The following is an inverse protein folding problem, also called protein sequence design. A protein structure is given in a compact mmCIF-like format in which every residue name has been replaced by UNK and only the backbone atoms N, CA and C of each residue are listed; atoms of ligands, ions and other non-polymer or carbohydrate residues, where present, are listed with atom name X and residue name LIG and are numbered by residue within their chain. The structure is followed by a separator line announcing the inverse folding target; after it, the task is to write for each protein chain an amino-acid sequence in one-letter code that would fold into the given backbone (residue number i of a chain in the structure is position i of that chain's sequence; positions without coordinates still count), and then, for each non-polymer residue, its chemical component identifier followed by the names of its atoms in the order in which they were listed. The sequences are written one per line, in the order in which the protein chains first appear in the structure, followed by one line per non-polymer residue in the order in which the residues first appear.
data_IF_141786005576
#
_entry.id   IF_141786005576
#
_cell.length_a   1.000
_cell.length_b   1.000
_cell.length_c   1.000
_cell.angle_alpha   90.00
_cell.angle_beta   90.00
_cell.angle_gamma   90.00
#
_symmetry.space_group_name_H-M   'P 1'
#
loop_
_entity.id
_entity.type
_entity.pdbx_description
1 polymer ?
#
# COMPACT_ATOMS: atom_id res chain seq x y z
N UNK A 1 51.58 -46.10 -5.49
CA UNK A 1 50.46 -45.17 -6.43
C UNK A 1 48.99 -45.25 -5.36
N UNK A 2 48.90 -45.39 -4.18
CA UNK A 2 47.99 -45.38 -3.50
C UNK A 2 47.67 -43.72 -2.93
N UNK A 3 48.60 -43.56 -2.44
CA UNK A 3 48.85 -41.98 -1.45
C UNK A 3 47.87 -40.93 -2.06
N UNK A 4 48.32 -40.86 -3.61
CA UNK A 4 48.02 -39.45 -4.46
C UNK A 4 46.16 -40.16 -4.41
N UNK A 5 45.32 -41.48 -4.41
CA UNK A 5 44.08 -41.22 -4.60
C UNK A 5 43.26 -40.82 -3.56
N UNK A 6 44.02 -40.82 -2.20
CA UNK A 6 43.37 -41.01 -0.74
C UNK A 6 42.85 -39.24 -0.30
N UNK A 7 43.88 -38.81 -1.17
CA UNK A 7 43.98 -36.97 -0.50
C UNK A 7 43.01 -36.33 -1.59
N UNK A 8 42.45 -36.65 -2.93
CA UNK A 8 42.28 -36.15 -4.09
C UNK A 8 40.47 -36.20 -3.52
N UNK A 9 39.91 -37.46 -2.61
CA UNK A 9 38.76 -37.74 -2.27
C UNK A 9 38.18 -37.01 -1.06
N UNK A 10 39.04 -36.35 -0.57
CA UNK A 10 38.98 -36.12 0.81
C UNK A 10 38.24 -34.10 0.99
N UNK A 11 39.30 -33.51 -0.22
CA UNK A 11 38.68 -32.41 -0.80
C UNK A 11 37.45 -32.05 -1.77
N UNK A 12 36.92 -33.07 -2.37
CA UNK A 12 36.03 -32.78 -3.19
C UNK A 12 34.60 -33.39 -2.24
N UNK A 13 34.86 -34.19 -1.06
CA UNK A 13 33.58 -33.94 0.06
C UNK A 13 33.52 -33.13 0.94
N UNK A 14 35.14 -32.53 1.08
CA UNK A 14 34.65 -31.87 1.91
C UNK A 14 34.12 -30.16 1.09
N UNK A 15 34.51 -29.55 -0.05
CA UNK A 15 34.05 -28.68 -0.92
C UNK A 15 32.75 -29.24 -1.38
N UNK A 16 31.84 -29.93 -1.27
CA UNK A 16 30.62 -30.92 -1.55
C UNK A 16 29.94 -30.47 -0.38
N UNK A 17 30.00 -30.73 0.82
CA UNK A 17 29.85 -30.66 2.09
C UNK A 17 29.39 -28.53 2.38
N UNK A 18 30.64 -28.54 2.15
CA UNK A 18 30.87 -26.76 2.02
C UNK A 18 29.54 -26.18 1.13
N UNK A 19 29.49 -26.93 0.02
CA UNK A 19 28.26 -26.18 -0.63
C UNK A 19 26.99 -26.86 -0.60
N UNK A 20 26.70 -27.81 -0.19
CA UNK A 20 25.65 -28.30 0.48
C UNK A 20 25.28 -27.22 1.89
N UNK A 21 26.10 -27.30 2.54
CA UNK A 21 25.77 -25.96 3.31
C UNK A 21 25.76 -24.89 3.71
N UNK A 22 26.48 -24.25 2.66
CA UNK A 22 26.31 -22.68 1.91
C UNK A 22 24.77 -22.91 1.16
N UNK A 23 24.58 -24.20 0.60
CA UNK A 23 23.21 -24.00 -0.25
C UNK A 23 22.04 -24.30 0.73
N UNK A 24 22.67 -24.86 2.30
CA UNK A 24 21.59 -25.31 2.94
C UNK A 24 21.51 -23.66 4.14
N UNK A 25 22.31 -22.73 4.14
CA UNK A 25 22.65 -21.50 4.75
C UNK A 25 21.90 -20.51 3.59
N UNK A 26 22.06 -20.45 2.53
CA UNK A 26 21.18 -20.17 1.27
C UNK A 26 19.76 -20.52 0.75
N UNK A 27 19.44 -21.20 2.04
CA UNK A 27 18.02 -20.67 2.42
C UNK A 27 17.61 -19.14 2.36
N UNK A 28 17.66 -18.55 1.51
CA UNK A 28 17.60 -17.30 1.38
C UNK A 28 15.76 -16.92 2.37
N UNK A 29 16.14 -16.89 3.55
CA UNK A 29 15.22 -16.34 4.67
C UNK A 29 14.86 -14.65 4.56
N UNK A 30 13.51 -15.24 3.84
CA UNK A 30 13.02 -14.51 3.04
C UNK A 30 12.47 -12.90 4.49
N UNK A 31 13.23 -11.94 3.80
CA UNK A 31 13.63 -10.38 5.00
C UNK A 31 11.85 -10.69 5.59
N UNK A 32 11.64 -10.49 6.66
CA UNK A 32 10.23 -10.35 7.36
C UNK A 32 10.44 -9.44 7.98
N UNK A 33 9.19 -8.20 7.25
CA UNK A 33 9.28 -6.78 7.76
C UNK A 33 8.20 -6.66 9.11
N UNK A 34 8.64 -6.18 9.75
CA UNK A 34 8.10 -5.41 10.49
C UNK A 34 7.07 -4.53 10.21
N UNK A 35 6.46 -4.65 10.80
CA UNK A 35 4.59 -3.32 11.04
C UNK A 35 5.13 -2.25 11.82
N UNK A 36 5.23 -1.58 12.06
CA UNK A 36 5.48 -0.26 12.36
C UNK A 36 4.55 0.82 12.45
N UNK A 37 4.66 2.31 13.31
CA UNK A 37 3.62 3.25 12.96
C UNK A 37 3.57 4.15 11.52
N UNK A 38 4.57 3.72 10.82
CA UNK A 38 4.76 4.35 9.31
C UNK A 38 5.66 5.82 9.66
N UNK A 39 6.63 6.37 10.24
CA UNK A 39 7.19 7.33 10.78
C UNK A 39 7.11 8.60 9.76
N UNK A 40 7.47 7.63 8.37
CA UNK A 40 7.65 8.78 7.14
C UNK A 40 6.79 8.80 6.32
N UNK A 41 5.54 8.32 6.13
CA UNK A 41 4.10 8.37 5.97
C UNK A 41 3.73 10.01 5.20
N UNK A 42 3.34 9.85 4.00
CA UNK A 42 2.74 11.60 3.57
C UNK A 42 1.28 11.30 3.70
N UNK A 43 0.68 11.87 4.93
CA UNK A 43 -0.25 10.98 5.95
C UNK A 43 -1.46 12.53 5.92
N UNK A 44 -1.17 13.72 5.65
CA UNK A 44 -1.92 14.67 5.81
C UNK A 44 -3.60 14.15 5.48
N UNK A 45 -4.12 15.02 6.46
CA UNK A 45 -6.16 14.79 6.62
C UNK A 45 -6.64 15.71 5.95
N UNK A 46 -5.73 17.03 5.16
CA UNK A 46 -6.09 18.10 4.76
C UNK A 46 -7.16 18.61 5.94
N UNK A 47 -7.79 18.34 6.66
CA UNK A 47 -9.13 18.82 7.38
C UNK A 47 -9.18 20.77 8.00
N UNK A 48 -8.00 20.98 7.86
CA UNK A 48 -7.91 22.60 8.25
C UNK A 48 -7.64 23.25 7.04
N UNK A 49 -7.24 22.80 5.49
CA UNK A 49 -6.83 23.54 4.97
C UNK A 49 -7.51 23.17 3.37
N UNK A 50 -8.57 22.15 3.48
CA UNK A 50 -8.80 21.54 2.64
C UNK A 50 -9.59 22.40 1.32
N UNK A 51 -10.14 23.45 1.37
CA UNK A 51 -10.92 24.46 0.75
C UNK A 51 -9.64 25.18 0.04
N UNK A 52 -8.67 25.34 0.74
CA UNK A 52 -7.30 25.86 -0.03
C UNK A 52 -6.56 24.99 -1.01
N UNK A 53 -6.42 23.91 -0.47
CA UNK A 53 -5.85 22.82 -1.24
C UNK A 53 -6.29 22.24 -2.43
N UNK A 54 -7.82 22.12 -2.62
CA UNK A 54 -8.82 21.86 -3.35
C UNK A 54 -8.54 22.93 -4.74
N UNK A 55 -8.69 24.21 -4.01
CA UNK A 55 -7.97 25.59 -5.07
C UNK A 55 -6.99 25.42 -5.56
N UNK A 56 -5.80 25.38 -5.20
CA UNK A 56 -4.36 25.15 -5.32
C UNK A 56 -4.59 23.64 -6.46
N UNK A 57 -5.21 22.57 -6.26
CA UNK A 57 -5.05 21.75 -6.64
C UNK A 57 -5.62 21.86 -8.13
N UNK A 58 -7.02 22.05 -8.66
CA UNK A 58 -7.80 22.52 -9.04
C UNK A 58 -8.08 23.35 -10.20
N UNK A 59 -7.51 24.84 -9.91
CA UNK A 59 -7.26 25.95 -10.42
C UNK A 59 -6.69 25.78 -11.79
N UNK A 60 -7.26 26.60 -12.62
CA UNK A 60 -6.66 26.74 -14.21
C UNK A 60 -4.79 26.95 -13.90
N UNK A 61 -4.09 26.38 -14.49
CA UNK A 61 -2.64 26.38 -14.19
C UNK A 61 -2.00 25.96 -12.40
N UNK A 62 -3.14 25.08 -11.78
CA UNK A 62 -3.22 24.16 -10.61
C UNK A 62 -2.08 23.29 -10.09
N UNK A 63 -1.62 22.63 -9.61
CA UNK A 63 -1.02 21.36 -8.83
C UNK A 63 -1.40 20.84 -9.65
N UNK A 64 -2.47 20.08 -10.12
CA UNK A 64 -2.49 18.79 -10.82
C UNK A 64 -2.34 18.97 -12.37
N UNK A 65 -2.25 20.12 -12.96
CA UNK A 65 -2.02 20.43 -14.40
C UNK A 65 -0.40 20.41 -14.31
N UNK A 66 0.24 20.99 -13.42
CA UNK A 66 1.70 20.92 -13.18
C UNK A 66 2.42 19.75 -12.89
N UNK A 67 2.02 19.17 -12.01
CA UNK A 67 2.43 17.80 -11.82
C UNK A 67 2.53 16.38 -13.18
N UNK A 68 0.96 16.57 -13.67
CA UNK A 68 0.67 16.39 -15.29
C UNK A 68 1.88 16.38 -16.11
N UNK A 69 2.00 18.02 -15.95
CA UNK A 69 2.89 18.34 -17.13
C UNK A 69 4.54 17.95 -17.33
N UNK A 70 4.87 17.94 -15.70
CA UNK A 70 5.75 17.13 -15.22
C UNK A 70 6.08 15.82 -15.36
N UNK A 71 5.42 15.25 -15.54
CA UNK A 71 5.39 13.36 -14.85
C UNK A 71 4.52 13.04 -16.39
N UNK A 72 5.41 12.15 -17.40
CA UNK A 72 4.78 11.47 -18.38
C UNK A 72 3.88 10.68 -18.03
N UNK A 73 4.53 9.53 -17.01
CA UNK A 73 4.29 8.25 -16.54
C UNK A 73 2.72 8.69 -16.00
N UNK A 74 2.87 9.86 -15.17
CA UNK A 74 1.48 9.94 -14.39
C UNK A 74 0.52 10.75 -15.43
N UNK A 75 1.03 11.75 -16.32
CA UNK A 75 0.00 12.13 -17.32
C UNK A 75 -0.73 10.76 -17.83
N UNK A 76 -0.20 9.98 -18.56
CA UNK A 76 -0.62 9.06 -19.56
C UNK A 76 -1.58 7.79 -18.98
N UNK A 77 -1.61 7.74 -17.56
CA UNK A 77 -2.28 7.51 -16.07
C UNK A 77 -3.33 7.95 -16.20
N UNK A 78 -3.44 9.22 -16.12
CA UNK A 78 -4.18 10.00 -15.15
C UNK A 78 -5.54 9.88 -17.02
N UNK A 79 -4.60 10.22 -18.03
CA UNK A 79 -5.64 10.70 -19.15
C UNK A 79 -6.39 9.06 -19.40
N UNK A 80 -6.04 7.83 -19.75
CA UNK A 80 -5.67 6.57 -19.83
C UNK A 80 -7.50 6.41 -18.54
N UNK A 81 -7.34 6.75 -17.46
CA UNK A 81 -8.38 6.23 -16.75
C UNK A 81 -9.27 7.49 -16.32
N UNK A 82 -9.11 9.20 -16.82
CA UNK A 82 -9.60 9.61 -16.42
C UNK A 82 -10.68 10.08 -17.15
N UNK A 83 -12.07 10.56 -16.97
CA UNK A 83 -13.07 11.13 -18.18
C UNK A 83 -14.32 10.07 -18.49
N UNK A 84 -15.46 10.57 -19.03
CA UNK A 84 -16.24 9.47 -19.17
C UNK A 84 -17.63 9.40 -18.20
N UNK A 85 -17.20 9.20 -16.55
CA UNK A 85 -17.89 9.10 -15.63
C UNK A 85 -18.56 9.96 -15.25
N UNK A 86 -20.13 10.14 -15.35
CA UNK A 86 -20.97 10.97 -14.70
C UNK A 86 -21.19 10.95 -13.53
N UNK A 87 -20.89 9.79 -12.95
CA UNK A 87 -20.88 9.89 -11.06
C UNK A 87 -20.70 11.20 -10.01
N UNK A 88 -21.54 11.35 -9.56
CA UNK A 88 -20.78 12.61 -8.29
C UNK A 88 -20.44 12.22 -7.10
N UNK A 89 -19.75 13.07 -6.40
CA UNK A 89 -19.11 12.65 -4.83
C UNK A 89 -19.43 14.03 -4.16
N UNK A 90 -20.64 13.88 -3.82
CA UNK A 90 -21.11 14.97 -3.05
C UNK A 90 -19.98 15.61 -2.11
N UNK A 91 -19.85 16.77 -2.46
CA UNK A 91 -18.65 17.76 -2.26
C UNK A 91 -17.26 17.57 -2.94
N UNK A 92 -17.17 17.01 -3.19
CA UNK A 92 -16.02 16.41 -4.48
C UNK A 92 -16.07 17.47 -5.94
N UNK A 93 -15.18 17.35 -6.57
CA UNK A 93 -15.26 17.76 -7.91
C UNK A 93 -15.12 16.74 -8.73
N UNK A 94 -15.04 16.46 -10.16
CA UNK A 94 -14.58 15.56 -11.07
C UNK A 94 -13.52 15.06 -10.98
N UNK A 95 -12.45 16.11 -10.89
CA UNK A 95 -11.17 15.67 -10.26
C UNK A 95 -10.87 14.26 -9.24
N UNK A 96 -11.75 14.00 -8.14
CA UNK A 96 -11.94 13.00 -6.89
C UNK A 96 -12.15 12.24 -7.76
N UNK A 97 -13.14 12.08 -9.08
CA UNK A 97 -13.49 10.65 -9.70
C UNK A 97 -12.24 10.09 -10.38
N UNK A 98 -11.78 11.16 -11.49
CA UNK A 98 -10.43 11.08 -11.79
C UNK A 98 -9.16 10.52 -11.30
N UNK A 99 -9.19 10.62 -9.80
CA UNK A 99 -8.02 10.34 -8.99
C UNK A 99 -8.36 8.95 -8.29
N UNK A 100 -9.06 8.96 -8.28
CA UNK A 100 -10.05 7.30 -7.95
C UNK A 100 -9.92 6.50 -8.89
N UNK A 101 -10.32 6.78 -9.93
CA UNK A 101 -9.83 5.87 -11.28
C UNK A 101 -8.90 5.83 -11.58
N UNK A 102 -8.07 6.87 -11.40
CA UNK A 102 -6.15 6.91 -12.00
C UNK A 102 -5.67 5.78 -11.06
N UNK A 103 -6.15 6.01 -9.96
CA UNK A 103 -5.42 5.02 -9.27
C UNK A 103 -6.08 3.54 -9.26
N UNK A 104 -6.97 3.41 -8.89
CA UNK A 104 -8.00 1.76 -9.36
C UNK A 104 -7.49 1.30 -10.99
N UNK A 105 -7.46 2.12 -12.09
CA UNK A 105 -7.14 1.51 -12.87
C UNK A 105 -5.19 1.57 -13.36
N UNK A 106 -4.65 2.08 -12.58
CA UNK A 106 -3.38 1.94 -13.01
C UNK A 106 -2.72 0.78 -12.74
N UNK A 107 -1.82 0.38 -13.45
CA UNK A 107 -0.82 -1.11 -13.63
C UNK A 107 -0.32 -0.87 -12.00
N UNK A 108 0.15 -2.53 -11.75
CA UNK A 108 0.80 -2.24 -10.96
C UNK A 108 2.04 -1.58 -10.16
N UNK A 109 2.90 -1.37 -11.47
CA UNK A 109 3.85 -0.25 -11.18
C UNK A 109 3.89 1.34 -10.68
N UNK A 110 2.47 1.17 -11.39
CA UNK A 110 2.74 3.11 -10.89
C UNK A 110 2.11 2.87 -9.63
N UNK A 111 0.81 2.04 -9.33
CA UNK A 111 0.63 2.16 -7.62
C UNK A 111 1.72 1.52 -6.82
N UNK A 112 2.58 0.88 -6.92
CA UNK A 112 3.57 0.82 -6.28
C UNK A 112 4.96 2.10 -6.17
N UNK A 113 5.13 2.38 -7.08
CA UNK A 113 5.68 3.91 -7.31
C UNK A 113 5.66 5.08 -6.64
N UNK A 114 4.18 5.06 -6.86
CA UNK A 114 2.90 5.98 -5.90
C UNK A 114 3.56 5.78 -3.89
N UNK A 115 3.28 4.60 -4.04
CA UNK A 115 2.44 3.84 -2.56
C UNK A 115 3.88 4.07 -1.76
N UNK A 116 4.89 3.81 -2.52
CA UNK A 116 6.69 3.53 -2.10
C UNK A 116 6.60 5.20 -1.59
N UNK A 117 6.40 5.95 -2.58
CA UNK A 117 6.48 7.82 -2.13
C UNK A 117 5.62 8.09 -1.17
N UNK A 118 4.23 7.79 -1.04
CA UNK A 118 3.12 7.85 -0.03
C UNK A 118 3.89 7.31 1.83
N UNK A 119 4.91 5.72 1.25
CA UNK A 119 5.49 5.48 2.91
C UNK A 119 6.46 6.06 3.17
N UNK A 120 7.27 6.71 1.93
CA UNK A 120 8.85 7.99 2.68
C UNK A 120 8.75 8.99 2.49
N UNK A 121 7.77 9.91 1.91
CA UNK A 121 8.43 11.32 1.46
C UNK A 121 7.37 11.73 2.64
N UNK A 122 7.22 11.50 3.73
CA UNK A 122 6.43 12.48 4.93
C UNK A 122 7.21 12.61 6.24
N UNK A 123 8.60 12.25 5.85
CA UNK A 123 9.38 12.54 6.74
C UNK A 123 9.37 14.01 7.67
N UNK A 124 9.73 14.78 6.73
CA UNK A 124 9.48 16.43 6.32
C UNK A 124 9.25 17.22 5.59
N UNK A 125 8.97 18.00 6.15
CA UNK A 125 8.37 19.41 5.04
C UNK A 125 9.20 19.36 3.86
N UNK A 126 10.84 19.43 3.87
CA UNK A 126 11.68 19.93 2.94
C UNK A 126 11.85 18.19 2.03
N UNK A 127 11.61 17.29 2.39
CA UNK A 127 11.20 15.80 1.84
C UNK A 127 10.21 15.88 0.96
N UNK A 128 8.81 16.23 2.20
CA UNK A 128 7.67 15.93 1.39
C UNK A 128 7.29 17.23 -0.35
N UNK A 129 8.11 18.51 0.26
CA UNK A 129 8.00 19.57 -0.77
C UNK A 129 9.22 19.07 -2.04
N UNK A 130 9.85 18.65 -1.67
CA UNK A 130 11.33 18.64 -3.26
C UNK A 130 11.14 17.20 -3.57
N UNK A 131 10.75 16.22 -2.50
CA UNK A 131 10.77 14.42 -3.58
C UNK A 131 9.07 14.09 -3.85
N UNK A 132 8.59 14.91 -3.12
CA UNK A 132 6.79 13.75 -3.29
C UNK A 132 6.54 14.41 -4.64
N UNK A 133 6.47 13.92 -5.49
CA UNK A 133 5.77 14.58 -7.15
C UNK A 133 4.17 14.26 -7.50
N UNK A 134 3.26 14.16 -6.11
CA UNK A 134 2.09 13.34 -6.04
C UNK A 134 1.28 14.12 -5.53
N UNK A 135 1.40 15.08 -4.69
CA UNK A 135 0.61 15.94 -3.87
C UNK A 135 -0.47 16.41 -4.14
N UNK A 136 -0.73 16.56 -5.55
CA UNK A 136 -2.28 16.65 -6.00
C UNK A 136 -3.00 14.91 -6.03
N UNK A 137 -2.84 13.84 -6.07
CA UNK A 137 -2.96 12.87 -6.57
C UNK A 137 -3.44 12.59 -4.83
N UNK A 138 -2.50 12.63 -4.07
CA UNK A 138 -2.62 12.37 -2.74
C UNK A 138 -3.80 12.99 -1.95
N UNK A 139 -3.81 14.17 -2.59
CA UNK A 139 -4.82 15.14 -1.68
C UNK A 139 -6.35 14.79 -2.29
N UNK A 140 -6.38 14.57 -3.91
CA UNK A 140 -7.66 14.09 -4.08
C UNK A 140 -8.48 12.45 -3.45
N UNK A 141 -7.01 11.47 -3.59
CA UNK A 141 -7.75 10.46 -3.24
C UNK A 141 -7.71 10.83 -1.38
N UNK A 142 -7.00 10.81 -0.62
CA UNK A 142 -7.49 11.64 0.73
C UNK A 142 -8.39 12.30 0.77
N UNK A 143 -9.11 13.47 0.28
CA UNK A 143 -10.51 13.61 0.58
C UNK A 143 -11.49 13.21 0.00
N UNK A 144 -11.26 12.25 -1.14
CA UNK A 144 -12.67 11.35 -1.44
C UNK A 144 -12.75 10.28 -0.65
N UNK A 145 -11.66 9.58 0.00
CA UNK A 145 -11.79 8.74 0.81
C UNK A 145 -12.65 9.38 2.27
N UNK A 146 -12.35 10.61 2.19
CA UNK A 146 -13.48 11.43 3.20
C UNK A 146 -14.64 11.31 3.18
N UNK A 147 -14.78 12.26 1.94
CA UNK A 147 -16.27 12.41 1.51
C UNK A 147 -17.40 11.35 1.17
N UNK A 148 -16.69 10.03 0.91
CA UNK A 148 -17.21 8.98 0.38
C UNK A 148 -17.88 8.27 2.06
N UNK A 149 -17.04 8.19 2.92
CA UNK A 149 -17.19 7.55 4.36
C UNK A 149 -18.07 8.63 5.11
N UNK A 150 -19.25 9.01 5.09
CA UNK A 150 -19.91 9.29 5.69
C UNK A 150 -20.96 8.99 7.12
N UNK A 151 -20.81 7.37 7.02
CA UNK A 151 -21.58 7.01 8.21
C UNK A 151 -20.48 6.45 8.84
N UNK A 152 -19.62 6.64 8.80
CA UNK A 152 -18.45 6.11 10.07
C UNK A 152 -18.30 4.72 10.51
N UNK A 153 -18.97 4.00 9.30
CA UNK A 153 -19.34 2.41 9.52
C UNK A 153 -18.25 2.13 8.84
N UNK A 154 -17.25 1.08 10.07
CA UNK A 154 -16.36 0.01 9.61
C UNK A 154 -16.57 -1.08 9.11
N UNK A 155 -15.66 -1.62 8.10
CA UNK A 155 -16.54 -2.84 7.51
C UNK A 155 -14.81 -3.73 7.88
N UNK A 156 -15.14 -5.07 7.27
CA UNK A 156 -14.05 -6.21 7.57
C UNK A 156 -13.83 -6.39 5.84
N UNK A 157 -12.66 -6.04 5.65
CA UNK A 157 -12.10 -6.32 4.84
C UNK A 157 -10.69 -7.11 4.88
N UNK A 158 -9.74 -7.85 3.66
CA UNK A 158 -8.73 -8.44 3.00
C UNK A 158 -7.72 -8.05 2.36
N UNK A 159 -6.70 -8.18 3.11
CA UNK A 159 -5.56 -7.68 1.82
C UNK A 159 -4.32 -8.82 2.08
N UNK A 160 -4.20 -9.72 0.87
CA UNK A 160 -2.86 -10.60 1.09
C UNK A 160 -1.95 -9.84 -0.32
N UNK A 161 -0.73 -10.51 0.41
CA UNK A 161 0.29 -9.81 -0.30
C UNK A 161 1.66 -11.00 0.04
N UNK A 162 2.89 -10.93 -1.11
CA UNK A 162 3.94 -11.79 -0.86
C UNK A 162 4.93 -11.73 0.35
N UNK A 163 4.55 -10.39 0.89
CA UNK A 163 5.60 -9.89 1.65
C UNK A 163 5.24 -10.82 2.94
N UNK A 164 6.17 -11.08 3.31
CA UNK A 164 6.16 -11.54 5.21
C UNK A 164 5.96 -10.54 6.08
N UNK A 165 5.03 -10.34 6.99
CA UNK A 165 5.30 -9.50 7.86
C UNK A 165 4.74 -9.43 9.46
N UNK A 166 5.72 -9.11 10.44
CA UNK A 166 5.92 -9.68 11.49
C UNK A 166 4.66 -8.01 12.66
N UNK A 167 4.54 -8.42 13.37
CA UNK A 167 3.11 -7.81 14.51
C UNK A 167 3.55 -7.85 15.82
N UNK A 168 3.79 -7.33 17.00
CA UNK A 168 3.56 -7.98 18.33
C UNK A 168 2.04 -7.61 18.58
N UNK A 169 1.09 -8.55 19.42
CA UNK A 169 -0.07 -8.19 19.53
C UNK A 169 -0.02 -7.22 20.43
N UNK A 170 -1.30 -6.23 20.39
CA UNK A 170 -1.66 -4.99 21.10
C UNK A 170 -1.23 -3.95 20.71
N UNK A 171 0.39 -4.17 20.01
CA UNK A 171 0.46 -2.64 19.26
C UNK A 171 -0.24 -2.06 18.29
N UNK A 172 0.04 -0.75 17.96
CA UNK A 172 -0.53 0.24 16.89
C UNK A 172 0.57 0.50 15.78
N UNK A 173 -0.21 0.10 14.61
CA UNK A 173 0.70 -0.07 13.56
C UNK A 173 -0.18 1.18 12.36
N UNK A 174 0.49 1.44 11.11
CA UNK A 174 -0.31 1.70 10.05
C UNK A 174 0.41 1.27 8.78
N UNK A 175 -0.21 1.07 7.54
CA UNK A 175 0.13 0.98 6.32
C UNK A 175 1.15 1.76 6.07
N UNK A 176 0.49 3.47 6.26
CA UNK A 176 1.49 4.23 5.67
C UNK A 176 1.66 4.77 4.18
N UNK A 177 0.56 3.94 3.61
CA UNK A 177 -0.11 4.31 1.81
C UNK A 177 -1.54 3.52 1.83
N UNK A 178 -1.39 3.90 0.94
CA UNK A 178 -2.84 4.06 0.16
C UNK A 178 -3.20 1.69 0.22
N UNK A 179 -3.89 1.11 0.91
CA UNK A 179 -3.67 0.11 0.62
C UNK A 179 -5.27 -0.42 0.02
N UNK A 180 -5.46 -1.26 -1.00
CA UNK A 180 -6.19 -2.10 -1.86
C UNK A 180 -6.27 -3.06 -0.84
N UNK A 181 -8.18 -3.24 -0.89
CA UNK A 181 -8.46 -4.41 -0.05
C UNK A 181 -9.90 -5.14 -1.16
N UNK A 182 -10.04 -6.37 -0.07
CA UNK A 182 -10.97 -7.29 -1.16
C UNK A 182 -12.25 -7.77 -0.07
N UNK A 183 -13.12 -7.99 -0.01
CA UNK A 183 -14.58 -8.18 0.78
C UNK A 183 -14.10 -9.85 0.91
N UNK A 184 -13.48 -10.38 0.09
CA UNK A 184 -13.86 -12.22 0.25
C UNK A 184 -11.69 -12.21 0.95
N UNK A 185 -12.18 -13.11 1.65
CA UNK A 185 -10.99 -13.69 2.32
C UNK A 185 -10.34 -14.33 1.49
N UNK A 186 -10.81 -15.21 0.43
CA UNK A 186 -10.43 -16.62 -0.30
C UNK A 186 -9.27 -15.39 -1.60
N UNK A 187 -9.98 -14.10 -1.99
CA UNK A 187 -9.02 -13.11 -3.19
C UNK A 187 -7.98 -12.66 -2.11
N UNK A 188 -7.73 -12.41 -1.12
CA UNK A 188 -6.28 -12.15 -0.26
C UNK A 188 -5.32 -13.81 -0.16
N UNK A 189 -6.30 -14.65 0.14
CA UNK A 189 -5.84 -16.22 0.19
C UNK A 189 -4.92 -16.46 -0.78
N UNK A 190 -5.51 -16.23 -2.40
CA UNK A 190 -5.24 -16.99 -3.87
C UNK A 190 -3.37 -15.86 -3.68
N UNK A 191 -3.62 -14.47 -3.09
CA UNK A 191 -2.64 -13.97 -3.61
C UNK A 191 -1.10 -14.42 -3.00
N UNK A 192 -1.66 -15.05 -1.95
CA UNK A 192 -0.35 -15.94 -1.01
C UNK A 192 0.01 -17.54 -1.38
N UNK A 193 -1.01 -18.08 -1.95
CA UNK A 193 -0.94 -19.50 -2.71
C UNK A 193 -0.41 -19.26 -3.88
N UNK A 194 -0.39 -18.42 -4.77
CA UNK A 194 0.11 -18.04 -5.71
C UNK A 194 1.69 -17.70 -5.62
N UNK A 195 2.03 -17.33 -4.67
CA UNK A 195 3.45 -17.23 -4.34
C UNK A 195 3.95 -17.96 -3.16
N UNK A 196 3.30 -19.04 -2.97
CA UNK A 196 3.64 -19.96 -1.85
C UNK A 196 4.38 -19.13 -0.66
N UNK A 197 4.19 -17.98 -0.44
CA UNK A 197 4.34 -17.66 1.10
C UNK A 197 3.63 -15.96 0.90
N UNK A 198 3.83 -15.43 2.41
CA UNK A 198 3.28 -14.01 2.40
C UNK A 198 2.09 -13.66 3.89
N UNK A 199 1.53 -12.42 3.94
CA UNK A 199 0.85 -12.39 4.87
C UNK A 199 -0.61 -12.16 4.11
N UNK A 200 -1.56 -12.26 4.92
CA UNK A 200 -3.00 -12.32 4.68
C UNK A 200 -3.48 -11.64 6.06
N UNK A 201 -3.68 -9.86 5.87
CA UNK A 201 -4.63 -8.95 6.88
C UNK A 201 -5.85 -9.45 6.63
N UNK A 202 -6.40 -9.58 7.79
CA UNK A 202 -8.02 -9.36 8.43
C UNK A 202 -8.18 -8.29 8.81
N UNK A 203 -8.75 -7.07 8.84
CA UNK A 203 -8.92 -5.52 8.56
C UNK A 203 -10.22 -5.30 9.04
N UNK A 204 -10.14 -4.76 10.50
CA UNK A 204 -11.96 -3.78 10.22
C UNK A 204 -11.16 -2.17 9.99
N UNK A 205 -11.58 -1.95 9.26
CA UNK A 205 -10.55 -0.43 8.83
C UNK A 205 -12.02 0.57 8.90
N UNK A 206 -12.24 1.77 9.50
CA UNK A 206 -13.00 2.72 9.33
C UNK A 206 -12.55 3.94 8.17
N UNK A 207 -11.81 3.35 7.55
CA UNK A 207 -11.33 4.43 6.20
C UNK A 207 -12.04 3.62 4.93
N UNK A 208 -11.96 2.60 4.45
CA UNK A 208 -12.41 1.74 4.02
C UNK A 208 -13.42 2.28 2.88
N UNK A 209 -13.35 2.64 1.36
CA UNK A 209 -14.16 3.22 0.59
C UNK A 209 -14.37 1.84 -0.39
N UNK A 210 -15.45 1.93 -1.02
CA UNK A 210 -15.63 1.23 -2.28
C UNK A 210 -15.72 2.04 -3.15
N UNK A 211 -14.27 1.54 -3.95
CA UNK A 211 -14.13 2.34 -5.28
C UNK A 211 -14.94 2.01 -6.80
N UNK A 212 -15.10 0.84 -6.89
CA UNK A 212 -16.05 0.48 -7.86
C UNK A 212 -17.31 1.06 -8.05
N UNK A 213 -17.97 1.43 -6.83
CA UNK A 213 -19.12 1.85 -6.55
C UNK A 213 -19.39 3.33 -6.72
N UNK A 214 -18.43 4.03 -6.43
CA UNK A 214 -17.92 5.17 -6.52
C UNK A 214 -17.68 6.29 -7.91
N UNK A 215 -17.07 5.14 -8.71
CA UNK A 215 -16.21 5.25 -10.02
C UNK A 215 -17.51 4.71 -11.11
N UNK A 216 -17.17 4.58 -12.59
CA UNK A 216 -17.56 4.36 -13.44
C UNK A 216 -16.73 3.10 -13.67
N UNK A 217 -15.72 2.87 -13.53
CA UNK A 217 -15.03 1.74 -14.14
C UNK A 217 -13.73 1.61 -12.75
N UNK A 218 -13.30 0.21 -12.51
CA UNK A 218 -12.24 -0.04 -11.63
C UNK A 218 -11.97 -1.87 -12.00
N UNK A 219 -10.95 -1.52 -12.50
CA UNK A 219 -9.88 -2.85 -13.22
C UNK A 219 -9.12 -3.41 -12.22
N UNK A 220 -8.67 -2.92 -10.81
CA UNK A 220 -7.73 -3.54 -10.35
C UNK A 220 -7.81 -3.08 -8.97
N UNK A 221 -8.36 -2.35 -8.39
CA UNK A 221 -9.12 -1.79 -7.06
C UNK A 221 -9.73 -1.49 -6.79
N UNK A 222 -11.10 -2.45 -6.09
CA UNK A 222 -12.66 -2.41 -5.30
C UNK A 222 -12.83 -1.61 -4.04
N UNK A 223 -11.89 -1.88 -3.47
CA UNK A 223 -11.64 -1.12 -1.66
C UNK A 223 -10.98 -0.32 -1.63
N UNK A 224 -10.47 0.56 -1.14
CA UNK A 224 -8.95 1.40 -0.61
C UNK A 224 -9.12 1.81 0.69
N UNK A 225 -8.00 1.94 0.99
CA UNK A 225 -8.04 1.99 2.59
C UNK A 225 -7.42 3.36 2.82
N UNK A 226 -7.07 4.43 3.95
CA UNK A 226 -6.35 5.75 3.59
C UNK A 226 -4.69 5.51 4.68
N UNK A 227 -4.30 5.93 4.05
CA UNK A 227 -2.56 6.17 4.79
C UNK A 227 -2.55 6.48 6.20
N UNK A 228 -3.72 7.47 7.01
CA UNK A 228 -3.92 7.97 8.30
C UNK A 228 -4.42 6.95 9.15
N UNK A 229 -4.96 5.82 8.95
CA UNK A 229 -5.56 5.28 9.68
C UNK A 229 -4.92 4.61 10.25
N UNK A 230 -4.96 4.17 11.88
CA UNK A 230 -4.47 3.60 12.84
C UNK A 230 -4.82 1.83 13.13
N UNK A 231 -3.98 1.01 13.41
CA UNK A 231 -4.82 -0.69 13.83
C UNK A 231 -4.14 -0.72 15.02
N UNK A 232 -5.02 -1.61 15.70
CA UNK A 232 -4.42 -2.27 16.66
C UNK A 232 -4.50 -3.76 16.26
N UNK A 233 -3.01 -4.56 16.62
CA UNK A 233 -3.18 -5.90 16.20
C UNK A 233 -3.67 -6.60 16.90
N UNK A 234 -4.65 -6.88 16.33
CA UNK A 234 -5.65 -8.22 17.41
C UNK A 234 -4.90 -9.38 17.31
N UNK A 235 -4.16 -10.13 16.30
CA UNK A 235 -3.84 -11.60 16.30
C UNK A 235 -3.09 -11.44 15.27
N UNK A 236 -1.97 -12.56 15.68
CA UNK A 236 -0.96 -12.86 14.48
C UNK A 236 -0.88 -14.60 14.59
N UNK A 237 -0.80 -15.36 13.85
CA UNK A 237 -0.96 -16.69 13.50
C UNK A 237 -0.60 -16.89 12.51
N UNK A 238 0.21 -17.88 12.62
CA UNK A 238 0.79 -19.01 11.30
C UNK A 238 -0.17 -20.04 10.90
N UNK A 239 -0.54 -19.86 9.53
CA UNK A 239 -1.45 -20.80 9.21
C UNK A 239 -0.69 -21.74 7.96
N UNK A 240 -1.03 -22.87 8.73
CA UNK A 240 -0.80 -24.07 7.06
C UNK A 240 -1.92 -24.41 6.31
N UNK A 241 -2.00 -24.14 5.19
CA UNK A 241 -2.92 -24.71 4.15
C UNK A 241 -3.01 -26.21 4.11
N UNK A 242 -4.08 -26.80 3.16
CA UNK A 242 -4.18 -28.36 3.25
C UNK A 242 -2.85 -28.66 2.04
N UNK A 243 -2.75 -27.02 0.84
CA UNK A 243 -1.80 -27.93 0.07
C UNK A 243 -0.47 -27.36 0.13
N UNK A 244 0.17 -27.14 1.68
CA UNK A 244 0.78 -27.08 1.92
C UNK A 244 1.57 -25.73 1.79
N UNK A 245 0.76 -25.12 1.78
CA UNK A 245 1.23 -23.18 2.01
C UNK A 245 0.98 -22.64 3.03
N UNK A 246 1.84 -22.39 3.20
CA UNK A 246 2.22 -21.38 4.75
C UNK A 246 2.08 -20.32 4.34
N UNK A 247 1.47 -19.17 5.31
CA UNK A 247 1.22 -17.89 5.37
C UNK A 247 0.93 -17.96 6.78
N UNK A 248 0.95 -16.09 7.13
CA UNK A 248 1.03 -15.27 8.19
C UNK A 248 -0.24 -14.52 8.50
N UNK A 249 -1.38 -14.77 8.93
CA UNK A 249 -2.61 -13.98 9.04
C UNK A 249 -2.39 -13.21 10.27
N UNK A 250 -2.27 -12.03 10.12
CA UNK A 250 -2.10 -10.85 10.84
C UNK A 250 -4.20 -9.65 11.21
N UNK A 251 -4.91 -10.31 12.17
CA UNK A 251 -5.64 -9.12 12.41
C UNK A 251 -5.56 -8.23 13.04
N UNK A 252 -6.45 -7.17 12.26
CA UNK A 252 -6.22 -5.57 12.47
C UNK A 252 -7.65 -5.37 12.71
N UNK A 253 -7.72 -4.20 13.69
CA UNK A 253 -8.83 -3.40 13.84
C UNK A 253 -8.35 -1.66 14.18
N UNK A 254 -8.95 -1.05 13.77
CA UNK A 254 -9.35 0.57 13.71
C UNK A 254 -9.20 0.52 15.06
N UNK A 255 -8.01 1.41 15.25
CA UNK A 255 -7.80 2.21 16.48
C UNK A 255 -7.95 3.58 16.69
N UNK A 256 -7.99 4.39 16.01
CA UNK A 256 -8.04 6.05 15.49
C UNK A 256 -7.44 6.56 14.24
N UNK A 257 -7.63 7.79 13.78
CA UNK A 257 -7.34 8.15 13.04
C UNK A 257 -5.85 9.08 13.66
N UNK A 258 -4.70 9.50 12.32
CA UNK A 258 -3.45 10.06 13.11
C UNK A 258 -3.13 10.88 11.86
N UNK A 259 -2.75 12.01 11.53
CA UNK A 259 -2.29 12.68 10.78
C UNK A 259 -0.61 12.93 11.05
N UNK A 260 0.70 13.06 10.72
CA UNK A 260 1.18 13.58 11.44
C UNK A 260 1.70 15.27 10.65
N UNK A 261 1.04 15.29 9.49
CA UNK A 261 1.36 16.41 8.43
C UNK A 261 -0.06 17.42 8.83
N UNK A 262 -0.03 18.52 8.91
CA UNK A 262 -1.54 19.50 8.73
C UNK A 262 -1.05 20.37 8.05
N UNK A 263 -1.80 20.11 6.53
CA UNK A 263 -1.46 21.30 5.49
C UNK A 263 -0.47 21.53 5.14
N UNK A 264 0.97 20.66 4.95
CA UNK A 264 2.32 20.67 5.17
C UNK A 264 2.77 21.31 3.22
N UNK A 265 1.60 21.31 2.53
CA UNK A 265 2.00 21.94 1.60
C UNK A 265 1.89 23.58 1.03
N UNK A 266 1.65 23.77 2.20
CA UNK A 266 1.59 25.16 2.66
C UNK A 266 2.77 26.36 3.60
N UNK A 267 3.26 24.96 4.52
CA UNK A 267 4.13 25.57 5.20
C UNK A 267 5.68 25.06 5.36
#
# INVERSE_FOLDING_TARGET
TSEGMMRVECEGVCVFLLLVLAALHHTVRAEEKKLDMAPDAVDDDFSECRDKMLKAVTEPDGLLQKELNANKEFKDVWNKSSGGCRKNIRGGTSDHISALQTYANSETKFRKTFNDLVYSKGSNNVTYSEEFPFKSLQFLLTDSLRLLNRSNLCKTVFYGTSNVYKADMGTEVRFGKFTKANTKPSTAIEVVDLEGRGTVFNITSCSVVNVEENTCKSEHVQWLISPAEVFTVQKVRDVESEDDTAYKEITLTHSRFLSKHTCSFFH
#
